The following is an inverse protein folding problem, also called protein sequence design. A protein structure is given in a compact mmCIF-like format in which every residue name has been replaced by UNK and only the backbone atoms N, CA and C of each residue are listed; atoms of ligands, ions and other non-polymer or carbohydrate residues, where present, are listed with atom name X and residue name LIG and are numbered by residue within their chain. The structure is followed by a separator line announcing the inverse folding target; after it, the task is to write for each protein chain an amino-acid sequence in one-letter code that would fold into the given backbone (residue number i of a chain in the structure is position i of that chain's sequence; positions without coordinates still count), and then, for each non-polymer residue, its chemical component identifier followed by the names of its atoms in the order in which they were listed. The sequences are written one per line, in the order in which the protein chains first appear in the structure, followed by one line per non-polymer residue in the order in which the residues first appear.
data_IF_180096355733
#
_entry.id   IF_180096355733
#
_cell.length_a   1.000
_cell.length_b   1.000
_cell.length_c   1.000
_cell.angle_alpha   90.00
_cell.angle_beta   90.00
_cell.angle_gamma   90.00
#
_symmetry.space_group_name_H-M   'P 1'
#
loop_
_entity.id
_entity.type
_entity.pdbx_description
1 polymer ?
#
# COMPACT_ATOMS: atom_id res chain seq x y z
N UNK A 1 3.92 -11.55 1.81
CA UNK A 1 4.14 -12.75 1.63
C UNK A 1 4.31 -12.95 0.42
N UNK A 2 5.25 -13.66 0.06
CA UNK A 2 5.28 -14.22 -1.07
C UNK A 2 4.56 -15.65 -1.40
N UNK A 3 3.98 -15.45 -2.71
CA UNK A 3 3.42 -16.97 -3.44
C UNK A 3 4.75 -17.90 -3.30
N UNK A 4 4.16 -19.39 -3.42
CA UNK A 4 5.04 -20.19 -3.61
C UNK A 4 5.24 -20.12 -5.06
N UNK A 5 7.01 -20.51 -5.84
CA UNK A 5 6.94 -20.90 -6.62
C UNK A 5 7.90 -21.76 -6.81
N UNK A 6 8.49 -22.25 -8.36
CA UNK A 6 8.77 -24.15 -8.11
C UNK A 6 10.22 -23.73 -7.45
N UNK A 7 10.71 -22.75 -6.97
CA UNK A 7 11.92 -22.78 -6.81
C UNK A 7 12.07 -23.19 -4.79
N UNK A 8 10.74 -23.11 -4.29
CA UNK A 8 10.45 -23.71 -2.73
C UNK A 8 9.80 -24.79 -3.15
N UNK A 9 9.16 -25.40 -4.31
CA UNK A 9 8.90 -26.73 -4.27
C UNK A 9 10.12 -27.65 -4.15
N UNK A 10 11.49 -27.20 -5.04
CA UNK A 10 12.17 -27.72 -4.60
C UNK A 10 13.53 -28.10 -3.07
N UNK A 11 12.92 -26.51 -2.57
CA UNK A 11 13.64 -27.08 -1.23
C UNK A 11 12.76 -27.81 0.01
N UNK A 12 11.81 -28.87 -0.53
CA UNK A 12 11.25 -29.75 0.27
C UNK A 12 11.73 -31.05 -0.25
N UNK A 13 11.98 -31.75 1.32
CA UNK A 13 12.63 -32.70 0.56
C UNK A 13 11.16 -34.46 0.98
N UNK A 14 11.60 -35.23 0.28
CA UNK A 14 10.56 -36.31 0.18
C UNK A 14 9.49 -36.71 1.35
N UNK A 15 9.90 -36.44 2.57
CA UNK A 15 9.51 -36.24 3.79
C UNK A 15 8.47 -35.11 4.14
N UNK A 16 8.65 -34.11 3.34
CA UNK A 16 8.21 -32.80 3.50
C UNK A 16 8.72 -32.03 4.52
N UNK A 17 9.97 -32.09 4.56
CA UNK A 17 10.60 -30.94 5.59
C UNK A 17 11.84 -30.32 4.40
N UNK A 18 12.19 -29.03 5.25
CA UNK A 18 12.82 -28.18 4.53
C UNK A 18 14.12 -28.98 4.60
N UNK A 19 14.88 -29.01 3.22
CA UNK A 19 16.40 -29.13 2.86
C UNK A 19 17.21 -28.25 3.55
N UNK A 20 18.47 -28.19 4.10
CA UNK A 20 19.33 -27.13 4.11
C UNK A 20 20.13 -26.86 2.88
N UNK A 21 20.17 -25.60 2.48
CA UNK A 21 20.57 -25.29 1.40
C UNK A 21 21.37 -24.16 1.93
N UNK A 22 22.71 -23.61 1.37
CA UNK A 22 23.32 -22.59 1.47
C UNK A 22 22.90 -21.69 1.30
N UNK A 23 22.77 -20.15 1.79
CA UNK A 23 22.14 -19.22 1.37
C UNK A 23 23.19 -18.65 0.22
N UNK A 24 22.17 -17.71 -0.98
CA UNK A 24 22.80 -17.41 -2.00
C UNK A 24 21.68 -16.38 -2.98
N UNK A 25 22.21 -15.62 -3.54
CA UNK A 25 21.47 -14.49 -4.06
C UNK A 25 21.84 -14.72 -5.84
N UNK A 26 22.54 -15.88 -5.80
CA UNK A 26 23.03 -15.94 -7.25
C UNK A 26 21.78 -16.13 -8.50
N UNK A 27 21.58 -15.08 -9.20
CA UNK A 27 19.88 -15.17 -10.10
C UNK A 27 18.61 -14.57 -9.34
N UNK A 28 19.08 -14.19 -8.33
CA UNK A 28 17.89 -13.48 -7.51
C UNK A 28 17.22 -13.16 -8.31
N UNK A 29 15.64 -12.92 -8.35
CA UNK A 29 15.09 -11.37 -8.56
C UNK A 29 15.10 -10.52 -7.63
N UNK A 30 15.02 -8.99 -8.25
CA UNK A 30 14.90 -8.37 -7.02
C UNK A 30 13.83 -7.01 -7.68
N UNK A 31 12.75 -7.64 -7.88
CA UNK A 31 11.34 -7.28 -7.19
C UNK A 31 10.42 -8.19 -6.73
N UNK A 32 9.64 -7.02 -5.77
CA UNK A 32 8.71 -7.28 -5.39
C UNK A 32 7.55 -6.90 -5.72
N UNK A 33 6.33 -7.53 -6.09
CA UNK A 33 4.75 -7.21 -6.82
C UNK A 33 3.71 -7.94 -5.54
N UNK A 34 3.30 -6.92 -5.29
CA UNK A 34 2.21 -6.88 -4.45
C UNK A 34 0.77 -6.86 -5.21
N UNK A 35 -0.25 -7.40 -5.78
CA UNK A 35 -1.42 -7.64 -6.55
C UNK A 35 -2.71 -6.56 -5.67
N UNK A 36 -3.27 -6.22 -5.75
CA UNK A 36 -4.83 -5.44 -5.22
C UNK A 36 -5.01 -6.60 -4.15
N UNK A 37 -5.67 -8.20 -4.77
CA UNK A 37 -5.83 -9.23 -4.12
C UNK A 37 -5.04 -9.51 -3.03
N UNK A 38 -3.89 -9.63 -3.25
CA UNK A 38 -2.42 -9.66 -2.01
C UNK A 38 -3.00 -8.56 -0.66
N UNK A 39 -2.96 -7.49 -1.52
CA UNK A 39 -2.95 -6.31 0.04
C UNK A 39 -4.65 -6.47 0.27
N UNK A 40 -5.74 -6.76 -0.20
CA UNK A 40 -6.98 -6.96 0.38
C UNK A 40 -6.89 -8.10 1.83
N UNK A 41 -5.90 -9.15 0.98
CA UNK A 41 -5.73 -10.33 2.09
C UNK A 41 -4.88 -10.25 3.53
N UNK A 42 -3.93 -9.44 3.08
CA UNK A 42 -3.17 -8.92 4.27
C UNK A 42 -4.06 -8.16 5.44
N UNK A 43 -5.24 -7.34 4.56
CA UNK A 43 -6.00 -6.69 5.19
C UNK A 43 -7.32 -7.62 5.84
N UNK A 44 -7.45 -8.30 5.42
CA UNK A 44 -8.25 -9.26 5.91
C UNK A 44 -7.99 -9.90 6.94
N UNK A 45 -6.65 -10.25 7.14
CA UNK A 45 -5.69 -10.95 8.67
C UNK A 45 -5.98 -9.81 9.69
N UNK A 46 -6.39 -8.61 9.34
CA UNK A 46 -7.04 -7.92 10.71
C UNK A 46 -8.43 -7.80 10.65
N UNK A 47 -8.90 -8.67 11.40
CA UNK A 47 -10.22 -8.91 11.29
C UNK A 47 -10.98 -7.16 11.71
N UNK A 48 -10.41 -6.38 12.42
CA UNK A 48 -11.48 -5.09 12.52
C UNK A 48 -10.77 -4.30 10.92
N UNK A 49 -9.96 -4.68 10.09
CA UNK A 49 -10.06 -4.03 8.84
C UNK A 49 -10.34 -4.61 7.80
N UNK A 50 -10.60 -6.21 7.81
CA UNK A 50 -11.40 -6.41 6.84
C UNK A 50 -12.66 -6.01 5.97
N UNK A 51 -13.26 -5.37 7.09
CA UNK A 51 -14.67 -5.41 6.44
C UNK A 51 -14.85 -3.50 6.39
N UNK A 52 -13.59 -2.84 6.88
CA UNK A 52 -13.88 -1.61 6.93
C UNK A 52 -12.91 -0.98 5.70
N UNK A 53 -11.72 -1.38 5.27
CA UNK A 53 -11.08 -0.86 4.42
C UNK A 53 -10.63 -1.89 3.21
N UNK A 54 -11.00 -1.65 2.18
CA UNK A 54 -10.82 -2.22 0.30
C UNK A 54 -9.56 -1.00 -0.26
N UNK A 55 -9.16 -1.84 -0.84
CA UNK A 55 -7.81 -0.81 -1.75
C UNK A 55 -7.95 -0.95 -3.36
N UNK A 56 -8.00 -0.55 -3.81
CA UNK A 56 -7.88 -0.07 -5.53
C UNK A 56 -6.98 0.21 -5.86
N UNK A 57 -6.31 -0.26 -7.11
CA UNK A 57 -4.78 -0.25 -7.49
C UNK A 57 -5.23 0.25 -9.21
N UNK A 58 -4.82 1.25 -9.23
CA UNK A 58 -4.63 1.88 -11.13
C UNK A 58 -3.47 2.44 -10.78
N UNK A 59 -3.47 2.80 -12.04
CA UNK A 59 -1.99 3.45 -12.96
C UNK A 59 -1.40 4.63 -11.72
N UNK A 60 -0.37 4.25 -11.00
CA UNK A 60 0.32 6.00 -10.17
C UNK A 60 -1.22 6.25 -9.39
N UNK A 61 -2.00 5.35 -9.05
CA UNK A 61 -3.00 5.67 -8.21
C UNK A 61 -3.56 4.65 -6.55
N UNK A 62 -3.73 5.14 -5.87
CA UNK A 62 -4.28 3.96 -4.57
C UNK A 62 -5.71 4.51 -4.57
N UNK A 63 -6.30 3.73 -4.46
CA UNK A 63 -7.89 4.39 -3.82
C UNK A 63 -8.24 3.61 -2.67
N UNK A 64 -8.19 3.61 -1.87
CA UNK A 64 -9.40 3.20 -0.41
C UNK A 64 -10.75 3.64 0.13
N UNK A 65 -11.41 2.88 0.26
CA UNK A 65 -12.72 2.87 0.88
C UNK A 65 -12.59 2.31 2.18
N UNK A 66 -13.24 3.29 3.44
CA UNK A 66 -13.19 2.95 4.52
C UNK A 66 -14.85 3.21 4.56
N UNK A 67 -15.46 2.57 5.55
CA UNK A 67 -16.56 2.32 6.07
C UNK A 67 -16.45 2.25 8.34
N UNK A 68 -16.64 3.39 8.30
CA UNK A 68 -16.33 3.73 9.86
C UNK A 68 -18.17 3.55 10.32
N UNK A 69 -18.23 3.17 11.46
CA UNK A 69 -19.64 3.08 12.07
C UNK A 69 -19.68 4.13 13.19
N UNK A 70 -20.70 4.59 13.13
CA UNK A 70 -20.75 6.27 13.95
C UNK A 70 -21.46 5.25 14.98
N UNK A 71 -21.45 5.85 16.38
CA UNK A 71 -21.63 5.33 17.05
C UNK A 71 -23.70 6.49 17.78
N UNK A 72 -24.14 5.72 17.97
CA UNK A 72 -25.44 5.90 18.25
C UNK A 72 -25.49 7.45 18.74
N UNK A 73 -25.02 7.93 19.96
CA UNK A 73 -25.22 9.35 20.27
C UNK A 73 -24.43 10.42 19.35
N UNK A 74 -24.14 9.77 18.18
CA UNK A 74 -22.91 10.88 17.31
C UNK A 74 -24.27 11.91 17.07
N UNK A 75 -23.76 13.08 17.05
CA UNK A 75 -24.70 14.22 16.21
C UNK A 75 -25.21 13.96 14.72
N UNK A 76 -26.48 13.81 14.67
CA UNK A 76 -26.90 13.76 13.39
C UNK A 76 -26.79 12.30 12.60
N UNK A 77 -25.73 11.63 12.66
CA UNK A 77 -25.30 10.47 11.91
C UNK A 77 -25.20 9.56 12.65
N UNK A 78 -25.60 9.46 14.14
CA UNK A 78 -25.77 8.42 14.97
C UNK A 78 -26.28 6.87 14.61
N UNK A 79 -25.64 6.54 14.64
CA UNK A 79 -26.31 4.53 14.32
C UNK A 79 -26.16 4.51 12.72
N UNK A 80 -25.20 5.03 12.01
CA UNK A 80 -24.97 5.16 10.93
C UNK A 80 -23.58 4.86 10.09
N UNK A 81 -23.10 3.91 9.01
CA UNK A 81 -22.01 4.20 8.59
C UNK A 81 -21.54 5.01 7.34
N UNK A 82 -20.56 5.41 8.28
CA UNK A 82 -19.94 6.83 7.45
C UNK A 82 -19.27 6.09 5.75
N UNK A 83 -18.95 6.30 4.93
CA UNK A 83 -18.54 5.76 4.12
C UNK A 83 -17.43 7.14 3.20
N UNK A 84 -16.39 6.71 3.62
CA UNK A 84 -15.45 7.67 2.90
C UNK A 84 -14.04 6.53 1.54
N UNK A 85 -13.75 7.50 0.28
CA UNK A 85 -12.94 7.33 -0.07
C UNK A 85 -11.96 8.42 -0.22
N UNK A 86 -10.79 7.67 -0.51
CA UNK A 86 -9.72 8.33 -0.65
C UNK A 86 -8.61 8.05 -1.83
N UNK A 87 -8.18 8.74 -2.55
CA UNK A 87 -7.11 8.65 -3.74
C UNK A 87 -6.31 8.85 -3.11
N UNK A 88 -5.06 8.38 -3.42
CA UNK A 88 -3.70 8.72 -3.25
C UNK A 88 -2.82 8.35 -4.67
N UNK A 89 -2.19 9.89 -5.22
CA UNK A 89 -1.30 9.49 -6.45
C UNK A 89 0.15 8.90 -5.46
N UNK A 90 0.67 7.86 -6.15
CA UNK A 90 2.03 7.32 -5.77
C UNK A 90 2.82 7.61 -7.23
N UNK A 91 4.53 7.69 -6.68
CA UNK A 91 4.76 7.50 -7.94
C UNK A 91 6.55 7.62 -7.01
N UNK A 92 7.83 7.24 -7.79
CA UNK A 92 9.05 7.26 -7.33
C UNK A 92 9.88 7.83 -8.00
N UNK A 93 10.13 8.87 -7.86
CA UNK A 93 11.46 9.96 -8.86
C UNK A 93 12.23 10.57 -7.92
N UNK A 94 13.55 10.53 -8.63
CA UNK A 94 14.39 11.27 -8.34
C UNK A 94 14.76 10.69 -6.45
N UNK A 95 14.69 9.28 -6.52
CA UNK A 95 14.93 8.59 -5.65
C UNK A 95 14.47 8.47 -4.37
N UNK A 96 13.20 9.11 -4.29
CA UNK A 96 12.27 9.04 -3.02
C UNK A 96 11.26 8.82 -3.58
N UNK A 97 9.78 8.50 -2.74
CA UNK A 97 8.24 8.27 -3.09
C UNK A 97 7.48 9.40 -3.38
N UNK A 98 6.86 10.07 -4.31
CA UNK A 98 5.97 10.78 -4.22
C UNK A 98 5.20 10.65 -3.38
N UNK A 99 3.91 10.59 -2.55
CA UNK A 99 2.79 10.73 -1.91
C UNK A 99 1.86 12.18 -2.42
N UNK A 100 0.88 11.98 -3.03
CA UNK A 100 -0.15 12.95 -3.36
C UNK A 100 -1.41 12.72 -3.05
N UNK A 101 -2.41 13.57 -2.11
CA UNK A 101 -3.24 13.44 -1.59
C UNK A 101 -4.42 13.88 -3.04
N UNK A 102 -4.68 13.07 -3.87
CA UNK A 102 -5.79 13.95 -5.01
C UNK A 102 -7.17 14.16 -4.14
N UNK A 103 -7.69 13.23 -3.28
CA UNK A 103 -9.29 14.04 -2.67
C UNK A 103 -9.75 13.10 -1.75
N UNK A 104 -10.37 13.24 -1.03
CA UNK A 104 -11.35 12.34 -0.31
C UNK A 104 -13.03 12.86 -0.39
N UNK A 105 -14.06 11.59 -0.49
CA UNK A 105 -15.23 12.01 -0.57
C UNK A 105 -15.73 11.54 0.55
N UNK A 106 -17.12 12.13 1.46
CA UNK A 106 -17.76 11.40 2.27
C UNK A 106 -19.33 10.89 1.71
N UNK A 107 -19.95 9.69 2.05
CA UNK A 107 -20.83 9.47 1.41
C UNK A 107 -21.23 10.10 -0.36
N UNK A 108 -20.02 9.94 -1.44
CA UNK A 108 -19.94 10.38 -2.27
C UNK A 108 -19.58 11.86 -2.68
N UNK A 109 -19.59 12.70 -1.72
CA UNK A 109 -19.64 14.09 -1.86
C UNK A 109 -17.68 14.40 -1.39
N UNK A 110 -17.15 15.18 -2.79
CA UNK A 110 -15.87 15.84 -2.33
C UNK A 110 -15.99 16.72 -1.19
N UNK A 111 -14.84 16.48 -0.67
CA UNK A 111 -14.45 17.55 0.48
C UNK A 111 -13.65 18.65 -0.16
N UNK A 112 -13.87 19.83 0.42
CA UNK A 112 -13.38 20.93 -0.17
C UNK A 112 -11.68 20.71 0.91
N UNK A 113 -10.94 21.66 -0.25
CA UNK A 113 -9.41 20.91 0.02
C UNK A 113 -9.16 22.07 1.94
N UNK A 114 -9.97 23.24 1.86
CA UNK A 114 -10.14 23.70 2.95
C UNK A 114 -10.21 23.28 4.34
N UNK A 115 -11.28 22.39 3.91
CA UNK A 115 -11.26 21.37 5.03
C UNK A 115 -10.34 20.10 5.22
N UNK A 116 -9.57 20.03 4.35
CA UNK A 116 -8.51 18.72 4.61
C UNK A 116 -7.25 19.91 5.13
N UNK A 117 -7.27 21.05 5.59
CA UNK A 117 -6.19 21.79 5.60
C UNK A 117 -5.23 21.94 4.42
N UNK A 118 -5.59 22.49 3.30
CA UNK A 118 -4.79 22.16 2.49
C UNK A 118 -4.14 21.60 1.62
N UNK A 119 -4.28 20.34 2.36
CA UNK A 119 -3.26 19.33 1.52
C UNK A 119 -3.17 18.62 0.31
N UNK A 120 -4.87 18.68 -0.43
CA UNK A 120 -4.88 18.06 -1.80
C UNK A 120 -4.08 18.84 -2.32
N UNK A 121 -3.30 17.43 -3.06
CA UNK A 121 -2.39 17.79 -4.35
C UNK A 121 -0.90 18.23 -3.60
N UNK A 122 -0.84 18.25 -2.27
CA UNK A 122 0.61 18.62 -2.00
C UNK A 122 1.57 17.32 -1.66
N UNK A 123 2.82 17.52 -1.77
CA UNK A 123 3.10 16.02 -1.81
C UNK A 123 3.39 15.74 -0.71
N UNK A 124 3.03 15.11 0.17
CA UNK A 124 2.84 14.84 1.20
C UNK A 124 4.37 14.16 1.88
N UNK A 125 5.03 13.63 1.16
CA UNK A 125 6.19 13.29 1.56
C UNK A 125 7.54 14.65 1.87
N UNK A 126 6.97 15.47 0.90
CA UNK A 126 7.86 16.86 1.01
C UNK A 126 7.28 17.40 2.34
N UNK A 127 6.13 17.38 2.76
CA UNK A 127 5.37 18.17 3.90
C UNK A 127 5.15 17.38 5.12
N UNK A 128 4.99 15.96 5.07
CA UNK A 128 5.52 15.04 6.73
C UNK A 128 6.77 14.43 6.81
N UNK A 129 7.47 14.26 5.54
CA UNK A 129 8.63 13.69 5.31
C UNK A 129 9.48 13.29 6.66
N UNK A 130 10.43 12.26 6.91
CA UNK A 130 11.03 11.61 7.47
C UNK A 130 12.37 12.54 7.33
N UNK A 131 13.36 12.21 8.28
CA UNK A 131 14.88 12.32 7.94
C UNK A 131 15.33 12.55 6.71
N UNK A 132 15.83 13.27 5.93
CA UNK A 132 16.61 13.31 5.07
C UNK A 132 17.16 11.64 4.73
N UNK A 133 18.21 11.53 5.74
CA UNK A 133 19.06 10.18 6.10
C UNK A 133 18.24 8.79 5.67
N UNK A 134 17.05 9.14 6.45
CA UNK A 134 16.01 7.98 5.97
C UNK A 134 15.92 7.97 4.44
N UNK A 135 15.68 8.67 3.83
CA UNK A 135 15.39 8.54 2.06
C UNK A 135 16.48 8.29 1.49
N UNK A 136 17.43 8.46 2.12
CA UNK A 136 18.82 8.26 1.24
C UNK A 136 19.19 6.75 1.63
N UNK A 137 19.03 6.22 2.79
CA UNK A 137 19.08 5.12 3.03
C UNK A 137 18.08 3.80 2.16
N UNK A 138 16.76 4.73 2.04
CA UNK A 138 16.26 3.93 0.97
C UNK A 138 16.07 4.04 -0.12
N UNK A 139 16.58 4.87 -0.95
CA UNK A 139 17.36 5.21 -2.11
C UNK A 139 17.94 3.93 -2.74
N UNK A 140 18.93 3.88 -1.49
CA UNK A 140 20.16 2.83 -1.53
C UNK A 140 19.83 1.36 -2.18
N UNK A 141 18.54 1.22 -1.15
CA UNK A 141 17.69 -0.51 -1.72
C UNK A 141 16.84 -0.57 -2.33
N UNK A 142 15.99 0.68 -2.86
CA UNK A 142 15.13 0.75 -3.85
C UNK A 142 14.94 1.83 -4.90
N UNK A 143 15.43 0.57 -6.33
CA UNK A 143 15.89 1.00 -7.97
C UNK A 143 14.18 1.80 -8.25
N UNK A 144 12.98 1.54 -7.86
CA UNK A 144 11.69 1.89 -8.51
C UNK A 144 10.59 1.96 -7.60
N UNK A 145 9.24 2.01 -7.49
CA UNK A 145 8.20 1.77 -7.22
C UNK A 145 6.87 2.16 -7.99
N UNK A 146 6.04 1.37 -8.47
CA UNK A 146 5.21 1.56 -9.67
C UNK A 146 3.86 1.04 -9.38
N UNK A 147 2.68 1.53 -9.55
CA UNK A 147 1.58 1.43 -9.42
C UNK A 147 0.88 1.49 -10.99
N UNK A 148 0.50 -0.05 -10.59
CA UNK A 148 -0.41 -0.20 -12.08
C UNK A 148 -1.74 -0.83 -11.90
N UNK A 149 -2.60 -1.16 -12.67
CA UNK A 149 -3.69 -1.47 -12.83
C UNK A 149 -3.39 -2.82 -11.99
N UNK A 150 -4.19 -3.12 -10.33
CA UNK A 150 -4.58 -4.09 -10.05
C UNK A 150 -2.92 -4.46 -8.95
N UNK A 151 -2.05 -3.54 -9.36
CA UNK A 151 -0.79 -4.12 -8.61
C UNK A 151 0.12 -2.93 -8.32
N UNK A 152 1.57 -3.22 -7.58
CA UNK A 152 2.29 -2.21 -6.79
C UNK A 152 3.81 -3.50 -7.22
N UNK A 153 4.54 -2.66 -7.94
CA UNK A 153 5.59 -3.50 -8.49
C UNK A 153 6.81 -2.93 -7.53
N UNK A 154 7.69 -3.38 -6.82
CA UNK A 154 9.00 -2.30 -6.06
C UNK A 154 9.86 -3.12 -6.70
N UNK A 155 10.98 -2.55 -7.30
CA UNK A 155 12.17 -2.82 -8.06
C UNK A 155 13.33 -2.61 -7.27
N UNK A 156 14.44 -3.67 -6.44
CA UNK A 156 15.02 -3.22 -5.85
C UNK A 156 16.66 -3.43 -6.40
N UNK A 157 17.50 -2.02 -5.79
CA UNK A 157 18.39 -2.38 -6.32
C UNK A 157 19.57 -3.76 -5.87
N UNK A 158 20.35 -3.64 -6.33
CA UNK A 158 21.69 -4.54 -5.96
C UNK A 158 22.44 -4.69 -4.80
#
# INVERSE_FOLDING_TARGET
TQIPHENDQHAIDEDGFLKPEAYSEKNAVREITFTERELNGLLAKNTDLAQKVAIDLANNLVSAKLLIPLEEDFPVLGGKTLRLNAGIGMAYEQEKPIIILKGVSIMGVPIPNAWLGGLKNVDLVDEFGVDPGFWKSFSEGVENIQVSDGKINIKLKE
#
